data_IF_748953281812
#
_entry.id   IF_748953281812
#
_cell.length_a   1.000
_cell.length_b   1.000
_cell.length_c   1.000
_cell.angle_alpha   90.00
_cell.angle_beta   90.00
_cell.angle_gamma   90.00
#
_symmetry.space_group_name_H-M   'P 1'
#
loop_
_entity.id
_entity.type
_entity.pdbx_description
1 polymer ?
#
# COMPACT_ATOMS: atom_id res chain seq x y z
N UNK A 1 -16.25 -10.42 -14.48
CA UNK A 1 -15.16 -10.74 -14.39
C UNK A 1 -14.26 -10.06 -12.77
N UNK A 2 -14.11 -10.83 -11.66
CA UNK A 2 -13.35 -10.40 -10.98
C UNK A 2 -11.89 -9.61 -11.17
N UNK A 3 -12.03 -8.34 -11.12
CA UNK A 3 -10.74 -7.87 -11.49
C UNK A 3 -9.90 -8.29 -10.73
N UNK A 4 -8.64 -8.91 -11.11
CA UNK A 4 -7.59 -9.59 -9.61
C UNK A 4 -6.71 -8.42 -9.83
N UNK A 5 -6.75 -7.35 -9.47
CA UNK A 5 -5.95 -5.95 -9.90
C UNK A 5 -4.49 -6.13 -8.84
N UNK A 6 -5.11 -6.87 -6.98
CA UNK A 6 -4.10 -6.74 -6.19
C UNK A 6 -2.91 -8.11 -6.78
N UNK A 7 -3.48 -8.77 -7.33
CA UNK A 7 -2.61 -10.47 -7.97
C UNK A 7 -1.71 -9.66 -8.60
N UNK A 8 -2.32 -8.98 -10.07
CA UNK A 8 -1.74 -7.95 -10.86
C UNK A 8 -0.61 -7.27 -10.58
N UNK A 9 -0.32 -6.58 -9.32
CA UNK A 9 0.06 -5.81 -8.36
C UNK A 9 1.33 -6.38 -7.75
N UNK A 10 0.67 -7.83 -7.36
CA UNK A 10 2.20 -8.60 -6.50
C UNK A 10 2.80 -8.91 -7.62
N UNK A 11 2.27 -9.56 -8.66
CA UNK A 11 3.07 -10.05 -9.95
C UNK A 11 4.50 -9.05 -10.23
N UNK A 12 4.35 -7.93 -10.44
CA UNK A 12 4.93 -6.86 -10.90
C UNK A 12 6.22 -6.45 -9.40
N UNK A 13 5.32 -5.80 -8.36
CA UNK A 13 6.21 -6.05 -6.53
C UNK A 13 6.86 -6.96 -7.19
N UNK A 14 6.72 -8.36 -6.44
CA UNK A 14 7.48 -9.28 -6.52
C UNK A 14 8.86 -9.56 -7.26
N UNK A 15 8.48 -9.19 -8.49
CA UNK A 15 9.69 -9.03 -9.65
C UNK A 15 11.07 -8.08 -9.61
N UNK A 16 10.45 -7.32 -8.66
CA UNK A 16 10.95 -6.56 -7.94
C UNK A 16 12.24 -6.39 -6.79
N UNK A 17 11.29 -7.19 -5.85
CA UNK A 17 11.86 -6.67 -4.58
C UNK A 17 12.00 -8.45 -3.59
N UNK A 18 11.81 -9.46 -4.37
CA UNK A 18 12.23 -11.09 -3.97
C UNK A 18 13.05 -11.29 -4.86
N UNK A 19 14.51 -12.17 -4.30
CA UNK A 19 15.48 -12.58 -4.46
C UNK A 19 14.77 -13.87 -5.65
N UNK A 20 15.27 -14.41 -6.71
CA UNK A 20 14.78 -15.42 -7.69
C UNK A 20 15.12 -16.62 -6.85
N UNK A 21 16.13 -16.54 -6.31
CA UNK A 21 16.20 -17.70 -5.19
C UNK A 21 15.53 -17.56 -4.03
N UNK A 22 14.79 -16.79 -3.38
CA UNK A 22 13.87 -16.87 -2.32
C UNK A 22 13.50 -18.39 -1.78
N UNK A 23 13.32 -18.76 -0.41
CA UNK A 23 12.88 -19.76 -0.23
C UNK A 23 11.45 -19.34 -0.03
N UNK A 24 10.45 -20.61 -0.20
CA UNK A 24 9.12 -20.40 -0.40
C UNK A 24 8.52 -19.86 0.85
N UNK A 25 9.25 -20.12 2.36
CA UNK A 25 8.54 -18.93 3.60
C UNK A 25 8.16 -17.50 3.28
N UNK A 26 9.40 -17.08 2.64
CA UNK A 26 10.23 -15.49 2.21
C UNK A 26 8.43 -15.22 1.30
N UNK A 27 8.56 -15.82 0.12
CA UNK A 27 7.46 -16.11 -0.67
C UNK A 27 6.66 -15.48 0.04
N UNK A 28 5.78 -16.25 0.69
CA UNK A 28 4.57 -16.58 1.21
C UNK A 28 4.50 -15.55 2.25
N UNK A 29 5.32 -14.99 3.12
CA UNK A 29 5.19 -13.92 4.18
C UNK A 29 5.22 -12.40 3.47
N UNK A 30 6.09 -12.81 2.38
CA UNK A 30 5.74 -11.30 1.74
C UNK A 30 4.89 -10.80 0.75
N UNK A 31 4.21 -11.72 0.41
CA UNK A 31 2.78 -11.86 -0.28
C UNK A 31 1.74 -11.37 0.59
N UNK A 32 1.75 -12.58 1.79
CA UNK A 32 0.81 -11.72 2.64
C UNK A 32 1.18 -10.23 3.04
N UNK A 33 2.19 -9.98 3.50
CA UNK A 33 2.28 -8.39 3.89
C UNK A 33 1.84 -7.69 2.82
N UNK A 34 2.65 -7.89 1.22
CA UNK A 34 1.61 -6.95 0.18
C UNK A 34 -0.26 -6.68 0.32
N UNK A 35 -0.61 -8.35 0.39
CA UNK A 35 -2.05 -8.03 0.69
C UNK A 35 -2.54 -7.42 1.70
N UNK A 36 -2.28 -7.47 2.65
CA UNK A 36 -2.30 -6.99 4.09
C UNK A 36 -2.38 -4.89 4.01
N UNK A 37 -1.42 -5.00 3.06
CA UNK A 37 -0.73 -3.32 2.99
C UNK A 37 -1.60 -3.15 1.91
N UNK A 38 -2.13 -3.49 0.89
CA UNK A 38 -3.02 -3.25 -0.24
C UNK A 38 -4.45 -3.17 0.63
N UNK A 39 -4.66 -3.89 1.22
CA UNK A 39 -6.09 -3.80 2.06
C UNK A 39 -6.34 -2.78 3.39
N UNK A 40 -5.12 -2.88 3.89
CA UNK A 40 -4.56 -1.17 4.73
C UNK A 40 -5.42 0.47 3.41
N UNK A 41 -4.37 0.24 3.10
CA UNK A 41 -4.80 1.77 1.59
C UNK A 41 -6.24 1.58 1.35
N UNK A 42 -7.00 0.53 1.07
CA UNK A 42 -8.14 0.70 0.36
C UNK A 42 -8.82 1.15 1.49
N UNK A 43 -8.41 0.61 2.90
CA UNK A 43 -9.58 1.02 3.67
C UNK A 43 -9.58 2.43 4.40
N UNK A 44 -8.21 3.01 4.05
CA UNK A 44 -8.23 4.25 4.29
C UNK A 44 -8.68 5.62 3.54
N UNK A 45 -8.55 4.68 2.00
CA UNK A 45 -9.26 5.52 0.74
C UNK A 45 -10.94 5.24 1.19
N UNK A 46 -11.40 4.08 1.88
CA UNK A 46 -12.84 4.55 1.76
C UNK A 46 -13.40 4.99 3.05
N UNK A 47 -12.62 4.88 4.04
CA UNK A 47 -12.91 5.76 5.04
C UNK A 47 -13.08 7.43 5.07
N UNK A 48 -11.67 7.65 4.15
CA UNK A 48 -11.44 8.87 3.79
C UNK A 48 -12.74 9.42 2.53
N UNK A 49 -13.27 8.95 1.64
CA UNK A 49 -14.18 8.89 1.02
C UNK A 49 -15.78 8.82 1.89
N UNK A 50 -15.73 8.49 3.18
CA UNK A 50 -17.09 9.00 3.81
C UNK A 50 -16.55 9.68 4.62
N UNK A 51 -15.79 10.11 5.05
CA UNK A 51 -15.43 11.69 5.83
C UNK A 51 -15.66 12.33 4.83
N UNK A 52 -15.52 12.96 3.86
CA UNK A 52 -16.01 13.70 2.53
C UNK A 52 -17.73 13.66 2.09
N UNK A 53 -18.18 12.89 2.15
CA UNK A 53 -19.73 12.62 2.12
C UNK A 53 -20.40 12.59 3.30
N UNK A 54 -19.77 12.81 4.30
CA UNK A 54 -20.11 13.17 5.67
C UNK A 54 -20.36 14.85 5.45
N UNK A 55 -19.91 15.51 4.50
CA UNK A 55 -19.20 16.76 4.90
C UNK A 55 -18.39 17.17 6.24
N UNK A 56 -17.72 16.93 6.63
CA UNK A 56 -16.70 17.03 7.81
C UNK A 56 -15.03 17.45 6.77
N UNK A 57 -14.92 17.03 5.65
CA UNK A 57 -14.31 17.09 4.85
C UNK A 57 -13.97 17.56 3.11
N UNK A 58 -13.55 18.08 3.13
CA UNK A 58 -13.39 19.13 1.60
C UNK A 58 -12.61 17.93 0.58
N UNK A 59 -13.00 17.81 -0.28
CA UNK A 59 -12.70 16.88 -1.84
C UNK A 59 -10.80 17.22 -1.34
N UNK A 60 -10.38 18.53 -1.13
CA UNK A 60 -9.17 19.41 -1.30
C UNK A 60 -8.56 18.79 -0.14
N UNK A 61 -8.94 18.77 1.02
CA UNK A 61 -8.51 18.34 2.58
C UNK A 61 -7.96 16.89 2.51
N UNK A 62 -9.24 15.78 1.62
CA UNK A 62 -8.75 14.12 1.17
C UNK A 62 -7.44 14.53 0.31
N UNK A 63 -7.37 14.80 -0.50
CA UNK A 63 -5.94 14.95 -1.33
C UNK A 63 -4.55 15.33 -0.52
N UNK A 64 -4.90 16.30 0.19
CA UNK A 64 -3.66 16.83 1.61
C UNK A 64 -3.29 15.58 2.24
N UNK A 65 -4.13 14.42 2.75
CA UNK A 65 -4.01 13.50 3.74
C UNK A 65 -3.32 12.60 2.74
N UNK A 66 -3.71 11.94 1.69
CA UNK A 66 -2.90 11.27 0.51
C UNK A 66 -1.51 11.82 0.41
N UNK A 67 -1.37 12.98 0.10
CA UNK A 67 -0.22 13.65 0.33
C UNK A 67 0.78 13.34 1.28
N UNK A 68 0.38 13.17 2.73
CA UNK A 68 0.93 13.13 3.80
C UNK A 68 1.02 11.96 4.12
N UNK A 69 0.45 11.02 3.67
CA UNK A 69 0.87 9.62 3.65
C UNK A 69 1.45 9.01 2.60
N UNK A 70 1.45 9.74 1.21
CA UNK A 70 2.70 9.85 0.63
C UNK A 70 4.11 10.00 0.86
N UNK A 71 4.03 11.19 1.62
CA UNK A 71 5.68 11.74 2.35
C UNK A 71 5.84 10.66 3.43
N UNK A 72 5.15 10.21 4.09
CA UNK A 72 5.66 9.05 4.80
C UNK A 72 5.98 7.72 4.28
N UNK A 73 5.28 7.27 3.89
CA UNK A 73 5.90 6.12 2.65
C UNK A 73 7.13 6.60 2.12
N UNK A 74 7.12 7.60 0.99
CA UNK A 74 8.75 8.03 0.59
C UNK A 74 9.98 7.85 2.18
N UNK A 75 9.67 8.66 3.13
CA UNK A 75 10.78 8.49 4.08
C UNK A 75 10.76 7.41 4.75
N UNK A 76 9.89 6.86 4.68
CA UNK A 76 10.24 5.53 5.28
C UNK A 76 11.40 4.68 4.57
N UNK A 77 10.99 5.12 3.32
CA UNK A 77 11.59 4.25 1.60
C UNK A 77 13.32 4.53 2.02
N UNK A 78 13.17 6.08 1.66
CA UNK A 78 14.98 6.28 2.19
C UNK A 78 15.46 5.95 3.29
N UNK A 79 14.99 5.42 4.16
CA UNK A 79 15.44 4.61 5.62
C UNK A 79 15.42 3.27 5.86
N UNK A 80 14.70 2.38 5.39
CA UNK A 80 14.74 1.23 4.90
C UNK A 80 16.38 0.48 4.40
N UNK A 81 16.99 -0.33 5.20
CA UNK A 81 17.86 -0.52 5.39
C UNK A 81 18.96 0.31 5.78
N UNK A 82 19.03 1.81 6.59
CA UNK A 82 19.67 2.55 7.49
C UNK A 82 18.85 1.98 8.86
N UNK A 83 17.84 2.51 8.94
CA UNK A 83 17.28 1.80 10.38
C UNK A 83 17.22 0.48 10.57
N UNK A 84 17.60 0.03 11.78
CA UNK A 84 18.07 -1.24 12.49
C UNK A 84 16.52 -0.92 13.25
#
# INVERSE_FOLDING_TARGET
>A
MASRRVEAAWTGFSRVVMPADAPPIQIKEMRMAFYAGAWAALQMTKDLGAVIESGAMTEMDGVNVLEEIEQECKQFTERVGVDR
#
